data_IF_960006823821
#
_entry.id   IF_960006823821
#
_cell.length_a   1.000
_cell.length_b   1.000
_cell.length_c   1.000
_cell.angle_alpha   90.00
_cell.angle_beta   90.00
_cell.angle_gamma   90.00
#
_symmetry.space_group_name_H-M   'P 1'
#
loop_
_entity.id
_entity.type
_entity.pdbx_description
1 polymer ?
#
# COMPACT_ATOMS: atom_id res chain seq x y z
N UNK A 1 6.42 -30.33 12.95
CA UNK A 1 5.35 -29.56 13.16
C UNK A 1 4.46 -29.23 11.84
N UNK A 2 3.24 -29.87 11.80
CA UNK A 2 2.72 -29.72 11.02
C UNK A 2 1.56 -28.46 11.17
N UNK A 3 1.71 -27.71 10.18
CA UNK A 3 1.37 -26.50 9.73
C UNK A 3 -0.17 -26.61 10.17
N UNK A 4 -0.80 -25.70 11.43
CA UNK A 4 -2.49 -25.87 11.47
C UNK A 4 -3.00 -25.19 10.04
N UNK A 5 -3.81 -25.51 8.91
CA UNK A 5 -4.61 -24.87 7.88
C UNK A 5 -5.01 -23.46 8.27
N UNK A 6 -4.13 -22.45 7.95
CA UNK A 6 -4.11 -20.79 8.38
C UNK A 6 -5.75 -20.43 7.42
N UNK A 7 -6.69 -20.76 8.51
CA UNK A 7 -8.28 -19.97 8.21
C UNK A 7 -7.78 -18.86 7.81
N UNK A 8 -8.05 -18.08 6.63
CA UNK A 8 -7.56 -17.10 5.79
C UNK A 8 -8.70 -16.40 6.89
N UNK A 9 -7.85 -15.28 7.35
CA UNK A 9 -8.51 -14.04 8.66
C UNK A 9 -10.27 -13.65 7.44
N UNK A 10 -11.24 -13.54 7.86
CA UNK A 10 -12.43 -13.01 7.06
C UNK A 10 -12.17 -11.63 7.28
N UNK A 11 -11.67 -11.01 6.62
CA UNK A 11 -12.03 -9.24 6.59
C UNK A 11 -12.94 -8.97 5.93
N UNK A 12 -14.18 -8.95 6.73
CA UNK A 12 -15.07 -8.04 6.77
C UNK A 12 -15.26 -6.63 6.42
N UNK A 13 -15.46 -5.96 5.55
CA UNK A 13 -14.66 -4.73 4.86
C UNK A 13 -15.84 -3.93 6.66
N UNK A 14 -14.50 -3.58 7.37
CA UNK A 14 -14.98 -2.77 8.49
C UNK A 14 -14.22 -1.35 9.02
N UNK A 15 -15.50 -0.65 8.40
CA UNK A 15 -15.02 1.40 8.94
C UNK A 15 -15.03 1.28 10.71
N UNK A 16 -13.33 1.20 10.26
CA UNK A 16 -12.92 2.12 12.06
C UNK A 16 -12.82 3.77 12.02
N UNK A 17 -13.29 3.87 13.03
CA UNK A 17 -13.18 5.70 13.07
C UNK A 17 -12.85 5.93 14.34
N UNK A 18 -11.62 7.17 14.81
CA UNK A 18 -11.77 7.32 16.34
C UNK A 18 -10.98 9.06 15.66
N UNK A 19 -12.60 9.65 16.34
CA UNK A 19 -11.94 11.27 16.64
C UNK A 19 -11.05 11.32 17.55
N UNK A 20 -9.92 12.25 17.24
CA UNK A 20 -9.02 13.12 18.22
C UNK A 20 -8.99 14.60 17.44
N UNK A 21 -8.42 15.08 18.70
CA UNK A 21 -8.25 17.17 18.57
C UNK A 21 -6.86 16.72 18.08
N UNK A 22 -6.95 16.82 16.19
CA UNK A 22 -5.40 16.56 15.56
C UNK A 22 -6.04 17.63 14.26
N UNK A 23 -4.60 18.34 14.04
CA UNK A 23 -5.06 19.05 12.69
C UNK A 23 -4.80 18.17 11.19
N UNK A 24 -4.87 16.72 11.42
CA UNK A 24 -4.59 16.27 10.31
C UNK A 24 -5.93 14.80 10.62
N UNK A 25 -6.32 14.28 9.51
CA UNK A 25 -6.76 13.29 9.32
C UNK A 25 -5.70 12.22 8.58
N UNK A 26 -5.86 11.48 9.11
CA UNK A 26 -5.36 10.14 8.93
C UNK A 26 -6.11 8.50 8.15
N UNK A 27 -6.05 8.05 6.72
CA UNK A 27 -7.43 6.90 6.15
C UNK A 27 -5.69 6.16 6.23
N UNK A 28 -6.80 5.08 6.09
CA UNK A 28 -5.72 3.81 6.34
C UNK A 28 -6.67 2.54 5.40
N UNK A 29 -6.32 2.26 4.30
CA UNK A 29 -6.80 1.00 3.66
C UNK A 29 -6.34 -0.20 4.14
N UNK A 30 -6.85 -1.35 4.26
CA UNK A 30 -6.13 -2.36 4.51
C UNK A 30 -6.54 -3.55 4.10
N UNK A 31 -5.89 -4.12 3.19
CA UNK A 31 -6.69 -5.44 2.18
C UNK A 31 -6.21 -6.57 2.95
N UNK A 32 -6.54 -7.96 2.90
CA UNK A 32 -6.09 -9.24 2.46
C UNK A 32 -4.66 -8.90 1.97
N UNK A 33 -3.73 -9.38 2.55
CA UNK A 33 -2.18 -9.80 1.37
C UNK A 33 -1.86 -11.31 1.71
N UNK A 34 -0.88 -11.41 0.64
CA UNK A 34 -0.02 -12.75 1.03
C UNK A 34 0.20 -13.10 2.10
N UNK A 35 0.67 -14.20 2.84
CA UNK A 35 1.80 -14.45 4.00
C UNK A 35 3.19 -14.95 3.04
N UNK A 36 4.24 -14.45 4.10
CA UNK A 36 5.49 -14.30 3.59
C UNK A 36 5.72 -15.95 3.20
N UNK A 37 6.62 -16.05 2.33
CA UNK A 37 6.97 -16.89 1.57
C UNK A 37 6.06 -17.44 0.71
N UNK A 38 5.04 -16.97 0.45
CA UNK A 38 4.69 -17.57 -0.61
C UNK A 38 4.94 -16.59 -1.89
N UNK A 39 4.48 -17.55 -3.20
CA UNK A 39 4.60 -16.45 -4.44
C UNK A 39 4.47 -15.40 -4.77
N UNK A 40 3.00 -15.24 -4.45
CA UNK A 40 2.87 -13.76 -4.22
C UNK A 40 3.12 -12.79 -3.16
N UNK A 41 4.20 -12.92 -2.68
CA UNK A 41 4.89 -11.81 -1.61
C UNK A 41 5.55 -11.02 -2.53
N UNK A 42 6.65 -11.53 -3.29
CA UNK A 42 7.41 -10.79 -4.35
C UNK A 42 6.34 -9.64 -4.99
N UNK A 43 5.03 -9.89 -5.88
CA UNK A 43 4.41 -9.31 -6.17
C UNK A 43 3.45 -8.31 -5.74
N UNK A 44 3.12 -8.31 -4.18
CA UNK A 44 2.57 -7.75 -3.30
C UNK A 44 3.42 -6.68 -2.89
N UNK A 45 4.63 -6.96 -2.70
CA UNK A 45 5.69 -5.69 -2.53
C UNK A 45 5.97 -4.90 -3.67
N UNK A 46 6.38 -5.15 -5.12
CA UNK A 46 6.18 -4.89 -5.95
C UNK A 46 5.21 -3.42 -6.46
N UNK A 47 3.65 -4.72 -6.09
CA UNK A 47 1.98 -3.59 -6.07
C UNK A 47 2.20 -1.98 -5.21
N UNK A 48 2.91 -2.72 -3.90
CA UNK A 48 3.30 -1.11 -2.99
C UNK A 48 3.87 -0.49 -3.92
N UNK A 49 4.95 -0.67 -4.22
CA UNK A 49 6.40 -0.10 -4.77
C UNK A 49 5.08 1.41 -5.83
N UNK A 50 4.52 0.54 -6.81
CA UNK A 50 4.18 1.26 -7.85
C UNK A 50 3.32 2.10 -7.55
N UNK A 51 2.07 1.83 -6.17
CA UNK A 51 0.90 2.30 -5.79
C UNK A 51 1.57 3.30 -4.66
N UNK A 52 2.27 3.32 -3.66
CA UNK A 52 2.87 4.39 -2.84
C UNK A 52 4.55 4.35 -2.09
N UNK A 53 5.00 3.46 -3.06
CA UNK A 53 6.77 3.45 -2.68
C UNK A 53 7.92 4.58 -2.89
N UNK A 54 7.15 5.39 -3.41
CA UNK A 54 8.16 6.87 -3.27
C UNK A 54 7.04 8.21 -4.48
N UNK A 55 8.29 8.92 -4.74
CA UNK A 55 7.52 9.89 -5.45
C UNK A 55 7.24 9.96 -6.64
N UNK A 56 8.01 8.40 -7.37
CA UNK A 56 7.39 8.22 -8.88
C UNK A 56 5.75 7.24 -9.01
N UNK A 57 5.76 7.10 -7.22
CA UNK A 57 4.47 6.12 -7.40
C UNK A 57 2.63 6.73 -7.83
N UNK A 58 1.78 6.21 -7.78
CA UNK A 58 0.61 6.95 -8.57
C UNK A 58 0.04 7.62 -7.85
N UNK A 59 0.10 7.03 -6.15
CA UNK A 59 -1.03 7.58 -5.51
C UNK A 59 0.03 9.21 -5.22
N UNK A 60 1.34 8.91 -5.20
CA UNK A 60 2.11 9.95 -4.64
C UNK A 60 1.90 10.95 -6.03
N UNK A 61 2.15 11.03 -7.12
CA UNK A 61 1.99 11.25 -8.39
C UNK A 61 0.37 12.11 -8.15
N UNK A 62 -0.67 11.71 -8.17
CA UNK A 62 -2.26 11.74 -8.41
C UNK A 62 -2.41 12.98 -6.76
N UNK A 63 -2.35 12.60 -5.91
CA UNK A 63 -2.76 13.04 -4.91
C UNK A 63 -1.70 14.09 -4.36
N UNK A 64 -0.66 14.10 -4.06
CA UNK A 64 0.50 15.18 -3.76
C UNK A 64 1.20 16.00 -4.59
N UNK A 65 1.41 15.41 -5.66
CA UNK A 65 1.96 16.09 -6.64
C UNK A 65 1.25 16.82 -7.40
N UNK A 66 0.23 16.31 -8.00
CA UNK A 66 -0.84 17.06 -9.05
C UNK A 66 -1.84 18.02 -8.28
N UNK A 67 -2.30 17.25 -7.11
CA UNK A 67 -3.60 17.93 -6.85
C UNK A 67 -3.04 18.33 -5.50
N UNK A 68 -1.93 18.29 -4.44
CA UNK A 68 -1.99 18.35 -3.61
C UNK A 68 -2.56 18.60 -2.29
N UNK A 69 -3.49 17.13 -2.23
CA UNK A 69 -4.51 17.20 -1.12
C UNK A 69 -3.68 16.73 0.04
N UNK A 70 -2.43 16.05 -0.56
CA UNK A 70 -1.87 14.87 1.24
C UNK A 70 -0.48 15.55 1.09
N UNK A 71 -0.08 15.47 2.41
CA UNK A 71 1.13 15.84 3.11
C UNK A 71 1.94 14.34 2.91
N UNK A 72 1.11 13.41 3.19
CA UNK A 72 1.66 11.90 3.19
C UNK A 72 1.50 11.13 2.41
N UNK A 73 1.34 10.07 1.53
CA UNK A 73 0.63 8.76 1.28
C UNK A 73 1.69 7.37 0.77
N UNK A 74 2.01 6.47 1.67
CA UNK A 74 3.01 5.46 1.17
C UNK A 74 1.47 4.41 1.40
N UNK A 75 2.45 3.07 0.30
CA UNK A 75 1.82 2.00 0.77
C UNK A 75 2.91 0.82 1.07
N UNK A 76 2.43 0.41 1.71
CA UNK A 76 3.19 -0.87 2.01
C UNK A 76 2.14 -2.41 2.36
N UNK A 77 3.28 -3.50 2.64
CA UNK A 77 2.52 -4.89 2.80
C UNK A 77 3.60 -5.42 4.10
N UNK A 78 2.42 -5.68 5.25
CA UNK A 78 2.60 -6.51 6.10
C UNK A 78 2.78 -7.94 5.79
N UNK A 79 3.95 -9.11 5.85
CA UNK A 79 3.68 -10.14 5.40
C UNK A 79 4.54 -10.83 7.00
N UNK A 80 3.50 -11.79 7.33
CA UNK A 80 3.72 -12.58 8.86
C UNK A 80 3.71 -14.22 8.16
N UNK A 81 4.47 -15.19 8.75
CA UNK A 81 4.29 -16.53 8.43
C UNK A 81 2.83 -17.79 8.19
N UNK A 82 1.92 -16.65 8.68
CA UNK A 82 0.50 -17.31 8.25
C UNK A 82 -0.64 -16.61 8.15
N UNK A 83 -0.09 -14.61 7.82
CA UNK A 83 -1.22 -14.37 7.95
C UNK A 83 -0.42 -12.88 7.15
N UNK A 84 -1.30 -12.18 5.98
CA UNK A 84 -0.36 -10.72 4.94
C UNK A 84 -1.60 -9.89 5.23
N UNK A 85 -1.14 -8.34 4.85
CA UNK A 85 -1.93 -7.18 4.93
C UNK A 85 -1.26 -6.36 4.11
N UNK A 86 -1.84 -5.85 2.87
CA UNK A 86 -1.88 -4.46 2.06
C UNK A 86 -2.08 -3.40 2.37
N UNK A 87 -1.98 -2.16 2.65
CA UNK A 87 -1.86 -1.24 3.36
C UNK A 87 -1.63 -0.08 2.36
N UNK A 88 -2.88 1.32 2.55
CA UNK A 88 -2.39 2.09 2.00
C UNK A 88 -2.68 3.58 3.27
N UNK A 89 -1.46 4.21 3.65
CA UNK A 89 -2.18 5.12 4.61
C UNK A 89 -1.57 6.77 4.20
N UNK A 90 -2.83 7.40 4.62
CA UNK A 90 -2.11 8.97 3.96
C UNK A 90 -2.87 9.96 4.88
N UNK A 91 -2.23 11.07 4.84
CA UNK A 91 -2.44 12.04 6.19
C UNK A 91 -2.63 13.10 4.92
N UNK A 92 -4.01 14.04 5.14
CA UNK A 92 -4.74 14.58 4.81
C UNK A 92 -5.55 16.08 5.59
N UNK A 93 -5.94 17.23 5.09
CA UNK A 93 -6.84 18.14 5.84
C UNK A 93 -8.27 17.39 5.97
N UNK A 94 -8.43 17.36 7.10
CA UNK A 94 -10.24 17.26 7.64
C UNK A 94 -11.14 17.14 5.64
N UNK A 95 -11.55 18.48 5.33
CA UNK A 95 -12.01 18.85 4.21
C UNK A 95 -11.95 17.93 2.95
N UNK A 96 -10.37 17.28 2.80
CA UNK A 96 -10.08 16.91 1.60
C UNK A 96 -10.16 15.11 1.93
N UNK A 97 -10.69 14.69 3.15
CA UNK A 97 -10.61 13.18 3.43
C UNK A 97 -11.60 12.45 2.66
N UNK A 98 -12.59 13.01 2.40
CA UNK A 98 -13.80 12.37 1.33
C UNK A 98 -13.52 12.38 -0.39
N UNK A 99 -12.33 13.08 -0.73
CA UNK A 99 -12.17 12.98 -2.01
C UNK A 99 -10.60 12.19 -2.25
N UNK A 100 -9.66 12.34 -1.19
CA UNK A 100 -8.77 11.42 -0.52
C UNK A 100 -8.87 10.07 -0.98
N UNK A 101 -10.28 9.61 -0.01
CA UNK A 101 -10.48 8.00 0.23
C UNK A 101 -10.99 7.81 -1.09
N UNK A 102 -11.93 8.54 -1.94
CA UNK A 102 -12.29 8.01 -3.15
C UNK A 102 -11.70 8.23 -4.31
N UNK A 103 -10.61 8.77 -4.35
CA UNK A 103 -9.31 8.71 -5.07
C UNK A 103 -8.33 7.19 -4.60
N UNK A 104 -8.47 7.23 -3.81
CA UNK A 104 -7.38 5.88 -3.12
C UNK A 104 -7.80 4.51 -3.48
N UNK A 105 -9.39 4.77 -3.13
CA UNK A 105 -10.13 3.55 -3.57
C UNK A 105 -9.76 3.29 -5.09
N UNK A 106 -10.10 4.41 -5.64
CA UNK A 106 -10.02 4.04 -7.50
C UNK A 106 -8.85 3.70 -8.40
N UNK A 107 -7.68 4.28 -7.44
CA UNK A 107 -6.59 3.63 -8.19
C UNK A 107 -5.97 2.28 -7.43
N UNK A 108 -6.94 1.85 -5.98
CA UNK A 108 -6.53 0.54 -5.68
C UNK A 108 -7.47 -0.61 -6.66
N UNK A 109 -8.83 0.17 -6.72
CA UNK A 109 -9.76 -0.91 -8.37
C UNK A 109 -8.60 -0.72 -9.83
N UNK A 110 -8.66 0.87 -9.86
CA UNK A 110 -7.75 0.23 -11.34
C UNK A 110 -5.89 -0.77 -11.59
N UNK A 111 -5.69 -0.98 -9.90
CA UNK A 111 -4.57 -1.76 -10.33
C UNK A 111 -5.11 -2.99 -9.91
N UNK A 112 -6.07 -3.46 -9.16
CA UNK A 112 -6.78 -4.99 -9.96
C UNK A 112 -7.39 -5.52 -10.74
N UNK A 113 -8.21 -4.16 -11.92
CA UNK A 113 -8.84 -4.77 -12.89
C UNK A 113 -7.60 -4.46 -14.16
N UNK A 114 -6.60 -3.63 -13.93
CA UNK A 114 -6.00 -2.97 -15.25
C UNK A 114 -4.64 -3.30 -15.19
N UNK A 115 -4.06 -4.00 -13.89
CA UNK A 115 -3.11 -4.05 -13.48
C UNK A 115 -1.92 -2.91 -13.68
N UNK A 116 -0.43 -2.95 -13.74
CA UNK A 116 0.56 -1.92 -14.06
C UNK A 116 1.15 -2.25 -15.42
N UNK A 117 1.56 -1.04 -15.88
CA UNK A 117 1.71 -0.80 -17.18
C UNK A 117 3.65 -1.56 -16.86
N UNK A 118 3.90 -2.09 -18.02
CA UNK A 118 4.80 -2.68 -18.29
C UNK A 118 6.54 -1.49 -17.38
N UNK A 119 6.28 0.25 -17.75
CA UNK A 119 7.25 0.72 -17.35
C UNK A 119 6.80 0.48 -15.61
N UNK A 120 5.75 0.68 -14.74
CA UNK A 120 5.74 1.02 -14.06
C UNK A 120 6.26 -0.06 -13.29
N UNK A 121 5.67 -1.14 -13.54
CA UNK A 121 6.34 -2.80 -13.81
C UNK A 121 8.42 -2.66 -12.69
N UNK A 122 8.54 -2.50 -14.41
CA UNK A 122 10.33 -1.85 -14.40
C UNK A 122 10.73 -1.17 -13.54
N UNK A 123 10.43 -0.40 -13.25
CA UNK A 123 10.71 0.92 -12.60
C UNK A 123 10.54 0.46 -10.94
N UNK A 124 9.28 -0.23 -10.76
CA UNK A 124 9.38 -0.75 -9.45
C UNK A 124 10.62 -1.93 -8.71
N UNK A 125 10.75 -3.22 -9.93
CA UNK A 125 11.71 -3.82 -9.83
C UNK A 125 13.27 -3.58 -9.67
N UNK A 126 13.42 -2.48 -10.22
CA UNK A 126 14.51 -1.48 -10.12
C UNK A 126 14.77 -1.48 -8.85
N UNK A 127 13.73 -0.49 -8.37
CA UNK A 127 13.84 0.24 -6.86
C UNK A 127 13.74 -1.06 -5.90
N UNK A 128 13.26 -1.80 -6.02
CA UNK A 128 13.39 -2.87 -4.80
C UNK A 128 14.49 -3.69 -4.99
N UNK A 129 15.15 -4.19 -5.93
CA UNK A 129 16.57 -4.33 -6.29
C UNK A 129 17.75 -3.78 -5.76
N UNK A 130 17.56 -2.35 -5.76
CA UNK A 130 18.33 -1.82 -5.31
C UNK A 130 18.29 -1.31 -3.78
N UNK A 131 17.06 -1.50 -3.30
CA UNK A 131 16.72 -1.46 -1.77
C UNK A 131 17.17 -2.43 -0.91
N UNK A 132 17.07 -3.51 -2.03
CA UNK A 132 17.83 -4.81 -1.06
C UNK A 132 19.15 -4.76 -1.26
N UNK A 133 19.77 -4.30 -2.50
CA UNK A 133 21.50 -4.36 -2.11
C UNK A 133 22.24 -3.48 -1.18
N UNK A 134 20.92 -2.05 -1.17
CA UNK A 134 21.52 -1.17 0.24
C UNK A 134 21.11 -2.04 1.35
N UNK A 135 20.63 -3.03 2.17
CA UNK A 135 20.04 -3.33 3.07
C UNK A 135 20.57 -4.42 3.53
N UNK A 136 21.52 -4.95 2.24
CA UNK A 136 22.48 -5.92 2.74
C UNK A 136 24.03 -5.64 3.05
N UNK A 137 24.10 -4.10 2.77
CA UNK A 137 25.36 -3.30 3.39
C UNK A 137 25.19 -2.86 4.60
N UNK A 138 24.04 -2.83 5.00
CA UNK A 138 23.69 -2.54 6.66
C UNK A 138 24.29 -3.07 7.52
N UNK A 139 24.89 -3.00 8.65
CA UNK A 139 25.43 -4.04 9.81
C UNK A 139 24.18 -4.64 10.71
#
# INVERSE_FOLDING_TARGET
FEAAPSVPAKVGGRALSEVRDAEQVHLTFSLPGPRLGSDEAIAARVMCEILGGGMASRLFQDLRETRGLVYSVEAFCDLYEDAGRICVSVGCGPADAADVARRTADHLVQMAEHGPTPLELKRAVRILEASMMMAAESP
#
